data_IF_009645082347
#
_entry.id   IF_009645082347
#
_cell.length_a   1.000
_cell.length_b   1.000
_cell.length_c   1.000
_cell.angle_alpha   90.00
_cell.angle_beta   90.00
_cell.angle_gamma   90.00
#
_symmetry.space_group_name_H-M   'P 1'
#
loop_
_entity.id
_entity.type
_entity.pdbx_description
1 polymer ?
#
# COMPACT_ATOMS: atom_id res chain seq x y z
N UNK A 1 -34.74 -36.25 38.45
CA UNK A 1 -34.01 -36.81 38.07
C UNK A 1 -34.10 -36.53 36.37
N UNK A 2 -32.60 -36.32 35.71
CA UNK A 2 -32.34 -35.66 34.66
C UNK A 2 -30.68 -35.33 34.35
N UNK A 3 -29.66 -36.41 33.45
CA UNK A 3 -28.50 -36.70 33.89
C UNK A 3 -27.73 -35.70 33.12
N UNK A 4 -26.40 -35.21 33.93
CA UNK A 4 -25.29 -34.59 33.30
C UNK A 4 -24.44 -35.56 32.01
N UNK A 5 -24.58 -34.39 31.26
CA UNK A 5 -23.18 -35.45 30.22
C UNK A 5 -22.13 -34.92 30.73
N UNK A 6 -20.75 -35.25 31.08
CA UNK A 6 -19.90 -34.76 30.85
C UNK A 6 -18.64 -34.94 29.76
N UNK A 7 -18.40 -34.25 28.96
CA UNK A 7 -17.90 -34.46 27.69
C UNK A 7 -16.37 -34.74 28.45
N UNK A 8 -15.62 -35.42 28.40
CA UNK A 8 -13.87 -35.70 28.44
C UNK A 8 -13.11 -35.07 27.54
N UNK A 9 -12.05 -34.50 27.81
CA UNK A 9 -11.13 -33.62 27.61
C UNK A 9 -10.13 -34.79 26.75
N UNK A 10 -9.84 -35.32 25.77
CA UNK A 10 -8.29 -35.98 25.03
C UNK A 10 -7.29 -35.28 24.83
N UNK A 11 -5.77 -35.51 25.76
CA UNK A 11 -4.74 -35.34 25.46
C UNK A 11 -4.03 -35.96 24.17
N UNK A 12 -3.76 -34.38 23.23
CA UNK A 12 -3.23 -34.69 22.08
C UNK A 12 -1.50 -34.59 22.61
N UNK A 13 -0.95 -35.75 22.52
CA UNK A 13 0.68 -36.40 22.66
C UNK A 13 1.13 -36.47 20.95
N UNK A 14 2.39 -35.93 21.14
CA UNK A 14 3.67 -36.25 20.13
C UNK A 14 3.14 -35.71 18.80
N UNK A 15 4.91 -35.85 17.94
CA UNK A 15 6.36 -35.99 18.53
C UNK A 15 7.23 -35.00 17.75
N UNK A 16 8.42 -35.15 18.30
CA UNK A 16 9.60 -34.54 18.05
C UNK A 16 9.73 -34.68 16.69
N UNK A 17 10.47 -33.71 15.95
CA UNK A 17 11.66 -34.08 14.47
C UNK A 17 12.67 -33.21 14.68
N UNK A 18 13.76 -33.59 14.70
CA UNK A 18 15.24 -33.39 14.90
C UNK A 18 15.45 -32.34 13.97
N UNK A 19 16.06 -31.54 14.50
CA UNK A 19 16.46 -30.35 13.41
C UNK A 19 18.01 -30.39 13.39
N UNK A 20 18.51 -31.10 12.08
CA UNK A 20 19.66 -31.12 11.64
C UNK A 20 20.54 -30.01 10.97
N UNK A 21 21.45 -29.90 11.96
CA UNK A 21 22.72 -28.67 11.71
C UNK A 21 23.52 -28.78 10.60
N UNK A 22 22.98 -27.91 9.36
CA UNK A 22 24.29 -27.96 8.58
C UNK A 22 25.06 -26.91 9.08
N UNK A 23 25.98 -27.16 8.49
CA UNK A 23 27.49 -26.27 8.49
C UNK A 23 27.42 -24.89 7.39
N UNK A 24 27.13 -24.12 7.60
CA UNK A 24 27.49 -22.54 6.71
C UNK A 24 29.70 -22.72 6.57
N UNK A 25 29.93 -22.36 5.46
CA UNK A 25 31.56 -21.97 4.84
C UNK A 25 31.45 -21.03 5.14
N UNK A 26 32.45 -20.44 5.92
CA UNK A 26 32.94 -18.68 5.99
C UNK A 26 33.54 -18.43 4.46
N UNK A 27 32.93 -17.39 3.97
CA UNK A 27 34.16 -16.52 3.11
C UNK A 27 34.84 -15.62 3.34
N UNK A 28 35.98 -16.08 3.31
CA UNK A 28 36.83 -14.39 3.53
C UNK A 28 37.95 -14.42 2.01
N UNK A 29 38.40 -13.63 1.72
CA UNK A 29 39.77 -13.29 0.99
C UNK A 29 38.72 -12.59 -0.54
N UNK A 30 39.06 -11.38 -1.30
CA UNK A 30 39.80 -10.53 -0.62
C UNK A 30 38.94 -9.01 -1.92
N UNK A 31 39.70 -7.87 -1.66
CA UNK A 31 40.07 -6.81 -2.04
C UNK A 31 41.17 -6.82 -2.71
N UNK A 32 41.91 -5.99 -3.91
CA UNK A 32 41.10 -4.61 -4.01
C UNK A 32 41.46 -3.86 -5.32
N UNK A 33 40.68 -2.50 -4.95
CA UNK A 33 41.04 -1.70 -6.38
C UNK A 33 41.28 -1.48 -7.27
N UNK A 34 40.66 -0.07 -7.98
CA UNK A 34 41.38 0.60 -9.28
C UNK A 34 41.05 0.24 -10.53
N UNK A 35 40.34 0.95 -11.16
CA UNK A 35 39.53 1.09 -12.51
C UNK A 35 39.29 2.47 -12.78
N UNK A 36 40.02 3.46 -13.19
CA UNK A 36 39.89 4.81 -13.56
C UNK A 36 40.10 5.03 -15.05
N UNK A 37 39.13 4.90 -15.53
CA UNK A 37 39.13 5.07 -17.20
C UNK A 37 37.70 5.71 -18.01
N UNK A 38 37.31 6.29 -18.30
CA UNK A 38 38.05 7.47 -18.77
C UNK A 38 36.97 8.89 -18.88
N UNK A 39 37.29 9.83 -19.35
CA UNK A 39 36.93 11.26 -20.04
C UNK A 39 36.47 11.04 -20.98
N UNK A 40 35.56 11.90 -21.44
CA UNK A 40 35.66 12.63 -22.87
C UNK A 40 34.94 11.64 -23.75
N UNK A 41 33.07 11.39 -23.87
CA UNK A 41 32.48 11.09 -24.54
C UNK A 41 32.48 12.70 -25.26
N UNK A 42 32.42 12.91 -27.02
CA UNK A 42 32.30 14.24 -27.25
C UNK A 42 31.56 14.40 -28.04
N UNK A 43 30.25 15.65 -27.77
CA UNK A 43 29.13 16.08 -28.01
C UNK A 43 29.18 16.85 -29.45
N UNK A 44 29.35 16.50 -30.21
CA UNK A 44 29.45 17.03 -31.11
C UNK A 44 28.22 18.20 -31.70
N UNK A 45 28.60 19.51 -31.38
CA UNK A 45 27.89 20.95 -32.03
C UNK A 45 28.08 20.65 -33.22
N UNK A 46 27.16 20.83 -34.23
CA UNK A 46 27.04 20.90 -35.37
C UNK A 46 25.34 21.16 -36.05
N UNK A 47 24.92 21.53 -36.22
CA UNK A 47 23.15 21.45 -36.18
C UNK A 47 22.89 22.83 -36.51
N UNK A 48 23.56 23.81 -37.59
CA UNK A 48 22.95 25.16 -37.43
C UNK A 48 22.02 25.55 -39.31
N UNK A 49 21.01 24.98 -39.40
CA UNK A 49 20.86 25.17 -40.72
C UNK A 49 18.91 25.21 -40.17
N UNK A 50 17.97 26.67 -41.00
CA UNK A 50 18.08 27.74 -41.48
C UNK A 50 17.17 28.36 -41.27
N UNK A 51 17.19 29.66 -41.84
CA UNK A 51 16.63 30.93 -41.53
C UNK A 51 15.47 30.42 -42.49
N UNK A 52 14.31 31.51 -41.42
CA UNK A 52 13.08 32.24 -42.25
C UNK A 52 12.50 31.66 -43.79
N UNK A 53 11.81 31.31 -43.89
CA UNK A 53 10.60 31.36 -45.19
C UNK A 53 9.31 30.90 -45.41
N UNK A 54 8.43 31.17 -45.07
CA UNK A 54 7.01 31.67 -45.64
C UNK A 54 5.97 32.44 -44.75
N UNK A 55 6.04 33.35 -44.81
CA UNK A 55 4.86 34.40 -44.04
C UNK A 55 3.83 34.25 -45.59
N UNK A 56 2.94 34.09 -45.02
CA UNK A 56 1.17 34.59 -46.32
C UNK A 56 0.33 33.22 -46.57
N UNK A 57 -0.39 33.28 -45.75
CA UNK A 57 -1.71 32.62 -46.42
C UNK A 57 -2.30 31.52 -46.22
N UNK A 58 -2.97 31.22 -44.87
CA UNK A 58 -4.06 30.54 -45.15
C UNK A 58 -5.12 30.53 -43.63
N UNK A 59 -5.97 32.05 -43.77
CA UNK A 59 -6.83 32.09 -42.57
C UNK A 59 -8.28 30.86 -42.63
N UNK A 60 -9.23 30.93 -41.70
CA UNK A 60 -10.18 30.40 -41.52
C UNK A 60 -10.24 29.09 -41.24
N UNK A 61 -9.36 28.68 -40.26
CA UNK A 61 -9.33 27.45 -38.82
C UNK A 61 -9.79 28.34 -37.41
N UNK A 62 -10.92 29.40 -36.89
CA UNK A 62 -10.76 30.32 -35.50
C UNK A 62 -10.56 29.25 -34.80
N UNK A 63 -10.03 29.98 -33.94
CA UNK A 63 -10.21 28.95 -32.11
C UNK A 63 -10.93 28.68 -32.11
N UNK A 64 -11.76 26.85 -32.20
CA UNK A 64 -11.94 26.87 -30.96
C UNK A 64 -11.92 26.61 -29.89
N UNK A 65 -12.26 28.26 -29.44
CA UNK A 65 -11.65 28.20 -27.90
C UNK A 65 -12.02 26.90 -27.13
N UNK A 66 -11.21 26.69 -26.62
CA UNK A 66 -10.39 25.96 -25.12
C UNK A 66 -11.73 26.81 -24.13
N UNK A 67 -12.82 27.15 -24.18
CA UNK A 67 -13.74 27.61 -23.19
C UNK A 67 -12.71 27.26 -21.82
N UNK A 68 -11.75 27.27 -21.16
CA UNK A 68 -11.68 27.28 -19.69
C UNK A 68 -13.09 27.43 -19.46
N UNK A 69 -13.59 26.71 -18.52
CA UNK A 69 -14.41 26.83 -17.80
C UNK A 69 -14.24 27.34 -16.50
N UNK A 70 -14.14 28.13 -16.50
CA UNK A 70 -14.18 28.73 -15.01
C UNK A 70 -15.03 28.11 -14.09
N UNK A 71 -14.26 27.53 -13.30
CA UNK A 71 -15.05 26.61 -12.03
C UNK A 71 -16.07 27.35 -10.92
N UNK A 72 -15.69 28.49 -10.96
CA UNK A 72 -16.03 29.38 -9.58
C UNK A 72 -15.53 28.80 -8.90
N UNK A 73 -15.40 29.85 -7.77
CA UNK A 73 -14.32 29.38 -6.40
C UNK A 73 -14.99 29.00 -5.11
N UNK A 74 -15.99 28.01 -5.71
CA UNK A 74 -16.75 26.89 -4.98
C UNK A 74 -16.77 25.30 -5.35
N UNK A 75 -15.27 24.82 -5.78
CA UNK A 75 -14.98 23.49 -5.97
C UNK A 75 -14.96 23.18 -4.42
N UNK A 76 -15.99 22.81 -3.75
CA UNK A 76 -16.42 22.27 -2.60
C UNK A 76 -15.78 20.97 -3.00
N UNK A 77 -14.35 20.68 -2.74
CA UNK A 77 -14.13 19.03 -2.67
C UNK A 77 -15.20 18.54 -1.63
N UNK A 78 -15.82 17.76 -1.22
CA UNK A 78 -16.25 17.11 0.00
C UNK A 78 -15.07 15.94 0.45
N UNK A 79 -14.56 16.31 1.37
CA UNK A 79 -13.93 15.71 2.26
C UNK A 79 -14.29 14.32 2.73
N UNK A 80 -14.05 13.46 1.77
CA UNK A 80 -14.55 12.05 2.13
C UNK A 80 -13.73 11.44 3.52
N UNK A 81 -14.83 11.43 4.67
CA UNK A 81 -14.13 10.95 5.70
C UNK A 81 -14.40 9.17 6.32
N UNK A 82 -13.37 8.70 6.09
CA UNK A 82 -13.30 7.45 6.23
C UNK A 82 -13.18 6.89 7.75
N UNK A 83 -14.15 5.79 7.81
CA UNK A 83 -14.69 5.43 9.46
C UNK A 83 -13.48 4.72 9.79
N UNK A 84 -12.78 5.77 10.84
CA UNK A 84 -11.73 5.36 11.87
C UNK A 84 -11.91 3.72 12.54
N UNK A 85 -12.82 3.63 13.28
CA UNK A 85 -13.52 2.43 13.81
C UNK A 85 -13.32 1.20 13.28
N UNK A 86 -13.71 1.27 12.08
CA UNK A 86 -13.69 0.06 10.98
C UNK A 86 -12.59 0.26 10.34
N UNK A 87 -11.49 0.74 10.46
CA UNK A 87 -10.02 1.14 9.97
C UNK A 87 -9.42 0.35 11.09
N UNK A 88 -9.07 0.78 12.17
CA UNK A 88 -8.45 -0.07 13.49
C UNK A 88 -9.09 -1.57 13.47
N UNK A 89 -10.35 -1.85 13.72
CA UNK A 89 -11.21 -3.40 13.72
C UNK A 89 -11.01 -4.47 12.74
N UNK A 90 -10.97 -3.78 11.27
CA UNK A 90 -11.22 -4.82 9.74
C UNK A 90 -10.25 -4.17 9.10
N UNK A 91 -9.60 -3.11 8.58
CA UNK A 91 -8.69 -3.04 7.70
C UNK A 91 -7.60 -2.85 7.75
N UNK A 92 -6.70 -2.74 9.35
CA UNK A 92 -5.29 -2.53 9.42
C UNK A 92 -5.32 -4.16 10.04
N UNK A 93 -5.65 -4.93 10.37
CA UNK A 93 -5.68 -6.40 10.71
C UNK A 93 -5.23 -6.99 9.18
N UNK A 94 -6.46 -6.99 8.45
CA UNK A 94 -6.17 -7.09 6.73
C UNK A 94 -4.53 -6.61 6.29
N UNK A 95 -4.11 -5.56 6.78
CA UNK A 95 -2.70 -5.00 6.07
C UNK A 95 -1.81 -5.80 6.83
N UNK A 96 -1.81 -5.51 8.18
CA UNK A 96 -0.77 -6.72 8.81
C UNK A 96 -0.90 -8.13 9.00
N UNK A 97 -1.51 -8.83 8.11
CA UNK A 97 -2.02 -10.37 8.08
C UNK A 97 -1.32 -10.55 7.05
N UNK A 98 -1.39 -9.42 6.04
CA UNK A 98 -1.22 -10.05 4.54
C UNK A 98 -0.03 -9.22 4.30
N UNK A 99 0.89 -8.60 5.68
CA UNK A 99 2.57 -8.49 5.13
C UNK A 99 2.68 -7.23 4.79
N UNK A 100 1.62 -6.52 4.45
CA UNK A 100 1.57 -4.99 3.84
C UNK A 100 2.59 -4.16 4.18
N UNK A 101 2.31 -3.95 5.69
CA UNK A 101 3.55 -2.98 6.81
C UNK A 101 4.86 -4.13 7.06
N UNK A 102 5.08 -4.55 8.10
CA UNK A 102 6.15 -5.07 8.99
C UNK A 102 6.00 -6.72 8.01
N UNK A 103 7.63 -6.89 7.76
CA UNK A 103 7.41 -8.27 6.24
C UNK A 103 7.01 -9.79 7.06
N UNK A 104 6.55 -10.30 6.85
CA UNK A 104 7.01 -11.94 6.54
C UNK A 104 7.52 -12.91 5.51
N UNK A 105 7.96 -14.08 5.78
CA UNK A 105 8.93 -14.75 5.41
C UNK A 105 10.09 -13.98 4.42
N UNK A 106 9.62 -13.50 3.04
CA UNK A 106 10.41 -13.39 2.04
C UNK A 106 10.70 -11.51 2.04
N UNK A 107 10.30 -10.92 2.93
CA UNK A 107 10.62 -9.54 2.64
C UNK A 107 11.38 -9.44 3.18
N UNK A 108 12.02 -7.63 2.98
CA UNK A 108 12.83 -7.23 3.72
C UNK A 108 12.82 -6.93 5.24
N UNK A 109 13.90 -7.47 5.97
CA UNK A 109 13.72 -6.97 7.23
C UNK A 109 13.03 -6.47 7.87
N UNK A 110 12.34 -5.34 7.70
CA UNK A 110 11.64 -3.96 7.93
C UNK A 110 9.93 -4.26 7.41
N UNK A 111 9.49 -5.03 6.18
CA UNK A 111 8.46 -5.34 5.48
C UNK A 111 8.61 -4.37 4.04
N UNK A 112 7.47 -4.09 3.17
CA UNK A 112 7.51 -3.17 1.72
C UNK A 112 6.92 -1.82 2.05
N UNK A 113 5.85 -1.39 3.25
CA UNK A 113 5.60 -0.25 3.10
C UNK A 113 6.00 0.26 4.69
N UNK A 114 7.13 -0.14 4.94
CA UNK A 114 7.69 0.61 6.27
C UNK A 114 8.41 1.81 6.28
N UNK A 115 9.15 2.33 5.12
CA UNK A 115 10.32 3.19 5.05
C UNK A 115 10.20 3.79 3.94
N UNK A 116 9.97 3.23 2.61
CA UNK A 116 10.39 3.63 1.31
C UNK A 116 9.47 3.78 0.30
N UNK A 117 8.36 3.49 0.69
CA UNK A 117 6.41 4.50 0.46
C UNK A 117 6.03 5.90 0.72
N UNK A 118 5.35 5.60 -0.21
CA UNK A 118 4.35 7.23 0.15
C UNK A 118 3.11 6.82 1.41
N UNK A 119 3.07 5.30 0.80
CA UNK A 119 2.03 4.49 1.80
C UNK A 119 2.87 4.12 3.08
N UNK A 120 3.10 4.44 4.40
CA UNK A 120 3.86 4.10 5.43
C UNK A 120 2.73 3.46 6.25
N UNK A 121 3.38 1.82 6.72
CA UNK A 121 2.59 1.29 7.77
C UNK A 121 3.86 1.24 8.89
N UNK A 122 3.87 1.30 10.51
CA UNK A 122 4.33 1.30 11.38
C UNK A 122 4.03 0.01 12.41
N UNK A 123 4.46 -0.91 12.53
CA UNK A 123 4.14 -1.75 13.11
C UNK A 123 4.20 -1.74 14.95
N UNK A 124 2.73 -1.76 15.71
CA UNK A 124 3.00 -1.59 17.01
C UNK A 124 2.47 -2.57 17.73
N UNK A 125 2.26 -2.85 19.03
CA UNK A 125 1.85 -3.76 19.85
C UNK A 125 1.70 -3.15 21.49
N UNK A 126 0.23 -3.78 22.07
CA UNK A 126 -0.92 -4.47 21.43
C UNK A 126 -1.36 -3.93 20.00
N UNK A 127 -2.07 -4.45 19.41
CA UNK A 127 -2.99 -3.91 18.14
C UNK A 127 -4.17 -3.21 19.20
N UNK A 128 -4.65 -2.50 17.86
CA UNK A 128 -6.35 -1.25 18.35
C UNK A 128 -7.10 -2.54 17.98
N UNK A 129 -6.92 -3.53 17.33
CA UNK A 129 -8.20 -4.56 17.27
C UNK A 129 -8.18 -5.42 17.89
N UNK A 130 -7.12 -5.46 18.68
CA UNK A 130 -7.03 -6.48 20.22
C UNK A 130 -7.72 -6.25 21.06
N UNK A 131 -8.41 -5.58 21.10
CA UNK A 131 -9.35 -4.36 21.83
C UNK A 131 -10.79 -4.16 21.81
N UNK A 132 -10.81 -4.58 20.08
CA UNK A 132 -11.97 -3.87 19.48
C UNK A 132 -13.30 -5.05 19.90
N UNK A 133 -14.16 -4.17 20.04
CA UNK A 133 -16.12 -4.56 20.25
C UNK A 133 -16.39 -4.43 19.55
N UNK A 134 -17.57 -4.79 18.66
CA UNK A 134 -18.39 -4.34 17.54
C UNK A 134 -17.91 -3.28 16.76
N UNK A 135 -16.97 -3.09 16.17
CA UNK A 135 -16.22 -2.24 15.49
C UNK A 135 -15.97 -0.79 15.81
N UNK A 136 -16.18 -1.09 17.27
CA UNK A 136 -15.41 -0.14 18.25
C UNK A 136 -14.05 -0.18 18.99
N UNK A 137 -12.84 0.57 18.63
CA UNK A 137 -11.91 0.46 19.37
C UNK A 137 -11.70 0.18 20.96
N UNK A 138 -11.39 -0.13 22.04
CA UNK A 138 -12.00 -0.82 23.36
C UNK A 138 -11.05 0.64 23.96
N UNK A 139 -9.77 1.21 23.50
CA UNK A 139 -8.78 2.43 23.65
C UNK A 139 -8.68 3.03 22.70
N UNK A 140 -8.07 4.32 23.12
CA UNK A 140 -7.50 5.39 21.92
C UNK A 140 -6.46 4.67 21.41
N UNK A 141 -6.33 5.22 20.10
CA UNK A 141 -5.55 4.62 19.27
C UNK A 141 -4.01 5.01 19.88
N UNK A 142 -2.76 4.60 19.81
CA UNK A 142 -1.55 5.01 19.62
C UNK A 142 -1.48 5.99 18.78
N UNK A 143 -0.12 6.37 18.54
CA UNK A 143 0.29 7.48 17.48
C UNK A 143 0.73 6.40 16.29
N UNK A 144 1.07 5.44 16.71
CA UNK A 144 1.20 4.48 15.35
C UNK A 144 0.16 4.12 14.67
N UNK A 145 -0.78 3.85 15.15
CA UNK A 145 -2.10 3.41 14.75
C UNK A 145 -2.55 4.31 13.77
N UNK A 146 -2.87 5.37 14.69
CA UNK A 146 -2.99 7.17 13.93
C UNK A 146 -2.27 7.52 12.60
N UNK A 147 -1.44 7.27 12.72
CA UNK A 147 0.02 7.60 11.52
C UNK A 147 -0.64 6.60 10.67
N UNK A 148 -0.69 4.93 10.72
CA UNK A 148 -1.42 4.07 9.42
C UNK A 148 -2.78 4.58 9.27
N UNK A 149 -3.64 4.62 10.13
CA UNK A 149 -4.93 5.62 9.64
C UNK A 149 -5.00 6.33 8.56
N UNK A 150 -4.04 7.27 8.91
CA UNK A 150 -3.48 8.89 7.68
C UNK A 150 -3.30 8.21 6.52
N UNK A 151 -2.16 7.40 6.79
CA UNK A 151 -1.44 6.45 5.69
C UNK A 151 -2.30 6.00 5.19
N UNK A 152 -3.22 5.25 4.91
CA UNK A 152 -4.24 4.07 4.56
C UNK A 152 -5.31 5.39 4.03
N UNK A 153 -5.43 6.31 4.69
CA UNK A 153 -6.55 7.31 4.43
C UNK A 153 -6.32 8.24 2.74
N UNK A 154 -4.98 8.56 2.88
CA UNK A 154 -4.54 9.15 1.81
C UNK A 154 -4.86 8.33 0.77
N UNK A 155 -4.60 6.88 0.48
CA UNK A 155 -4.86 6.03 -0.41
C UNK A 155 -6.14 5.58 -1.29
N UNK A 156 -7.36 5.81 0.31
CA UNK A 156 -8.74 5.62 -0.55
C UNK A 156 -9.12 6.73 -1.17
N UNK A 157 -10.63 6.24 -1.63
CA UNK A 157 -11.31 6.85 -2.47
C UNK A 157 -12.54 5.99 -2.29
N UNK A 158 -14.10 6.78 -2.47
CA UNK A 158 -15.17 6.10 -2.06
C UNK A 158 -15.46 4.96 -3.07
N UNK A 159 -15.06 5.45 -5.09
CA UNK A 159 -14.91 4.28 -5.90
C UNK A 159 -13.54 3.36 -5.68
N UNK A 160 -14.00 2.14 -5.34
CA UNK A 160 -13.02 1.35 -5.08
C UNK A 160 -11.50 1.04 -6.25
N UNK A 161 -12.27 1.10 -7.61
CA UNK A 161 -11.81 0.98 -9.05
C UNK A 161 -10.61 2.46 -8.89
N UNK A 162 -10.94 3.10 -7.65
CA UNK A 162 -9.98 4.43 -8.11
C UNK A 162 -9.06 4.54 -6.99
N UNK A 163 -9.32 3.75 -5.82
CA UNK A 163 -8.52 3.85 -4.44
C UNK A 163 -7.24 2.87 -4.42
N UNK A 164 -5.90 3.22 -4.61
CA UNK A 164 -4.90 2.86 -4.80
C UNK A 164 -4.69 1.40 -3.58
N UNK A 165 -5.24 2.07 -2.51
CA UNK A 165 -5.21 0.59 -1.71
C UNK A 165 -5.90 -0.58 -1.87
N UNK A 166 -6.72 -0.41 -2.69
CA UNK A 166 -8.05 -1.58 -3.15
C UNK A 166 -7.03 -2.75 -4.47
N UNK A 167 -6.83 -1.31 -5.72
CA UNK A 167 -6.71 -1.87 -7.18
C UNK A 167 -4.89 -2.22 -7.18
N UNK A 168 -4.13 -1.72 -6.06
CA UNK A 168 -3.01 -2.41 -6.46
C UNK A 168 -2.55 -3.74 -6.00
N UNK A 169 -3.14 -3.88 -4.53
CA UNK A 169 -2.99 -5.48 -3.79
C UNK A 169 -3.41 -6.55 -4.71
N UNK A 170 -4.62 -5.93 -4.95
CA UNK A 170 -5.66 -6.92 -6.28
C UNK A 170 -5.42 -7.42 -7.30
N UNK A 171 -3.96 -6.98 -7.71
CA UNK A 171 -3.21 -6.90 -9.23
C UNK A 171 -4.48 -6.36 -10.22
N UNK A 172 -5.06 -5.52 -9.92
CA UNK A 172 -5.63 -4.84 -10.96
C UNK A 172 -4.45 -3.66 -12.10
N UNK A 173 -3.79 -3.38 -11.35
CA UNK A 173 -2.89 -2.38 -11.61
C UNK A 173 -1.18 -2.58 -11.33
N UNK A 174 0.10 -1.97 -11.78
CA UNK A 174 1.29 -2.46 -10.96
C UNK A 174 1.23 -1.94 -9.61
N UNK A 175 1.28 -3.49 -8.72
CA UNK A 175 2.08 -3.59 -7.67
C UNK A 175 3.39 -4.63 -7.70
N UNK A 176 4.01 -4.69 -6.97
CA UNK A 176 5.42 -5.70 -7.04
C UNK A 176 5.10 -7.25 -7.03
N UNK A 177 3.34 -7.43 -6.19
CA UNK A 177 3.17 -8.29 -5.79
C UNK A 177 1.65 -8.30 -6.07
N UNK A 178 0.80 -9.52 -6.82
CA UNK A 178 -0.51 -9.58 -5.86
C UNK A 178 -0.69 -10.56 -4.71
N UNK A 179 -1.49 -9.42 -3.63
CA UNK A 179 -1.49 -10.27 -2.05
C UNK A 179 -3.09 -10.50 -1.75
N UNK A 180 -3.84 -9.96 -2.21
CA UNK A 180 -5.23 -10.95 -2.37
C UNK A 180 -5.97 -11.07 -3.58
N UNK A 181 -6.63 -11.94 -3.97
CA UNK A 181 -7.81 -11.90 -4.85
C UNK A 181 -8.65 -10.67 -4.62
N UNK A 182 -9.33 -10.23 -5.55
CA UNK A 182 -10.57 -9.32 -5.76
C UNK A 182 -11.75 -9.50 -5.13
N UNK A 183 -11.98 -10.81 -5.36
CA UNK A 183 -13.12 -11.21 -4.34
C UNK A 183 -12.89 -11.75 -3.64
N UNK A 184 -11.52 -12.20 -2.98
CA UNK A 184 -11.40 -12.47 -1.39
C UNK A 184 -11.79 -11.62 -0.31
N UNK A 185 -12.23 -12.36 0.73
CA UNK A 185 -12.69 -11.30 2.00
C UNK A 185 -11.88 -10.67 2.51
N UNK A 186 -10.78 -10.88 2.58
CA UNK A 186 -9.79 -9.62 2.58
C UNK A 186 -9.92 -8.13 1.91
N UNK A 187 -9.96 -8.59 0.70
CA UNK A 187 -10.04 -7.49 -0.80
C UNK A 187 -11.89 -6.79 -0.36
N UNK A 188 -12.90 -7.46 0.24
CA UNK A 188 -14.35 -7.13 0.61
C UNK A 188 -14.17 -5.90 1.73
N UNK A 189 -13.52 -6.49 2.57
CA UNK A 189 -13.11 -5.71 3.80
C UNK A 189 -12.34 -4.02 3.58
N UNK A 190 -11.73 -3.67 2.38
CA UNK A 190 -11.26 -2.75 1.91
C UNK A 190 -12.55 -1.85 1.13
N UNK A 191 -12.90 -2.77 0.11
CA UNK A 191 -14.59 -2.47 -0.28
C UNK A 191 -15.25 -2.20 0.14
N UNK A 192 -15.59 -2.42 1.60
CA UNK A 192 -16.23 -2.04 2.50
C UNK A 192 -16.38 -1.09 3.17
N UNK A 193 -14.59 -0.78 3.52
CA UNK A 193 -14.50 0.56 4.46
C UNK A 193 -14.26 2.07 3.17
N UNK A 194 -14.58 1.97 1.75
CA UNK A 194 -14.75 2.53 0.75
C UNK A 194 -16.09 2.86 0.68
N UNK A 195 -16.96 2.06 0.08
CA UNK A 195 -18.59 2.29 -0.33
C UNK A 195 -19.27 2.68 0.89
N UNK A 196 -19.36 1.89 2.21
CA UNK A 196 -20.24 1.48 3.56
C UNK A 196 -20.18 2.06 4.97
N UNK A 197 -18.36 2.40 4.77
CA UNK A 197 -17.91 3.10 5.98
C UNK A 197 -17.24 4.94 5.30
N UNK A 198 -17.66 5.11 4.99
CA UNK A 198 -17.35 6.45 4.35
C UNK A 198 -18.28 7.52 4.23
N UNK A 199 -18.11 8.93 4.67
CA UNK A 199 -19.13 9.58 4.85
C UNK A 199 -18.67 10.96 3.91
N UNK A 200 -19.91 12.28 3.45
CA UNK A 200 -19.50 12.98 2.70
C UNK A 200 -20.25 14.19 3.36
#
# INVERSE_FOLDING_TARGET
>A
MGAAVRRGAAPWRTPGRAFGRSPRPAGLLGLPALGRWSLLGRWSLLGRWSLFGLLGLLGLLGPQGCSTVDPGQDFQIADVVFDEGYYYCEVEPVLFRNSCGSGSGSDPARGCHFNVSSFRLTDYTPRVADGCRDGVPGTAPPEAARANYQSAQSMMRRDPDLAPLYYRPTDVTAHPRRIFAADSPDAQIIRDWAERYSSQ
#
